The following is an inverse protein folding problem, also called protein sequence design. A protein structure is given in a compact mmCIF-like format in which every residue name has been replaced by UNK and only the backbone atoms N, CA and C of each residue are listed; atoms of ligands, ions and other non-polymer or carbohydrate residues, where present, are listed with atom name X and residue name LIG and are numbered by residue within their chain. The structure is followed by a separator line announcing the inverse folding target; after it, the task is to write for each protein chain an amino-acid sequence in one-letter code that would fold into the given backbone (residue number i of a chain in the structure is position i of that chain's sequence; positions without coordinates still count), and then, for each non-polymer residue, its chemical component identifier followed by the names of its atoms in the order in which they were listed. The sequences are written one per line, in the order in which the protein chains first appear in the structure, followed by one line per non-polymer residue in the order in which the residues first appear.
data_IF_243368998265
#
_entry.id   IF_243368998265
#
_cell.length_a   1.000
_cell.length_b   1.000
_cell.length_c   1.000
_cell.angle_alpha   90.00
_cell.angle_beta   90.00
_cell.angle_gamma   90.00
#
_symmetry.space_group_name_H-M   'P 1'
#
loop_
_entity.id
_entity.type
_entity.pdbx_description
1 polymer ?
#
# COMPACT_ATOMS: atom_id res chain seq x y z
N UNK A 1 4.19 66.37 -40.10
CA UNK A 1 3.91 64.77 -39.95
C UNK A 1 4.91 64.22 -40.46
N UNK A 2 5.46 63.94 -39.66
CA UNK A 2 6.56 62.76 -39.53
C UNK A 2 6.13 61.22 -40.67
N UNK A 3 6.90 60.95 -41.49
CA UNK A 3 6.80 60.61 -42.71
C UNK A 3 6.68 59.04 -42.04
N UNK A 4 6.09 57.96 -42.16
CA UNK A 4 5.96 56.51 -41.46
C UNK A 4 7.22 55.80 -41.95
N UNK A 5 7.95 55.83 -42.78
CA UNK A 5 9.10 55.52 -42.83
C UNK A 5 10.03 55.76 -41.96
N UNK A 6 10.02 57.27 -41.50
CA UNK A 6 10.77 57.16 -40.41
C UNK A 6 10.54 56.93 -39.02
N UNK A 7 9.06 56.58 -39.11
CA UNK A 7 8.75 56.14 -37.86
C UNK A 7 8.64 54.97 -37.33
N UNK A 8 8.75 53.76 -38.69
CA UNK A 8 9.18 52.31 -38.43
C UNK A 8 11.13 52.24 -38.29
N UNK A 9 11.56 53.09 -38.75
CA UNK A 9 13.24 52.92 -38.54
C UNK A 9 13.37 53.52 -36.92
N UNK A 10 12.77 54.07 -36.50
CA UNK A 10 12.70 54.84 -35.41
C UNK A 10 12.35 53.78 -33.95
N UNK A 11 11.07 52.73 -34.60
CA UNK A 11 10.38 51.74 -33.93
C UNK A 11 11.65 50.99 -33.67
N UNK A 12 12.26 50.74 -34.87
CA UNK A 12 13.31 49.31 -35.02
C UNK A 12 14.34 49.38 -34.39
N UNK A 13 15.14 51.28 -33.97
CA UNK A 13 16.12 51.43 -33.56
C UNK A 13 15.98 51.02 -32.16
N UNK A 14 14.72 51.68 -31.70
CA UNK A 14 14.66 51.28 -30.27
C UNK A 14 14.64 49.75 -30.12
N UNK A 15 13.51 48.94 -30.51
CA UNK A 15 13.73 47.90 -29.98
C UNK A 15 14.87 47.40 -30.12
N UNK A 16 15.61 47.28 -30.94
CA UNK A 16 17.03 47.29 -31.07
C UNK A 16 17.97 47.38 -29.77
N UNK A 17 17.64 48.69 -29.11
CA UNK A 17 18.53 49.37 -28.22
C UNK A 17 17.83 48.45 -26.58
N UNK A 18 16.49 47.91 -26.99
CA UNK A 18 15.70 47.17 -25.54
C UNK A 18 16.28 46.09 -25.61
N UNK A 19 16.35 45.37 -26.69
CA UNK A 19 17.29 43.95 -26.60
C UNK A 19 18.47 44.02 -26.68
N UNK A 20 19.32 44.96 -26.78
CA UNK A 20 20.94 45.22 -26.36
C UNK A 20 20.97 45.00 -24.64
N UNK A 21 19.98 46.04 -24.28
CA UNK A 21 19.92 46.45 -22.87
C UNK A 21 19.51 45.03 -22.04
N UNK A 22 18.73 44.00 -22.67
CA UNK A 22 18.54 42.93 -21.53
C UNK A 22 19.30 42.08 -21.78
N UNK A 23 19.95 41.98 -23.13
CA UNK A 23 21.21 41.21 -23.53
C UNK A 23 22.24 41.11 -22.45
N UNK A 24 22.33 42.77 -22.08
CA UNK A 24 23.67 43.77 -21.47
C UNK A 24 23.03 42.59 -20.02
N UNK A 25 22.02 43.09 -19.33
CA UNK A 25 21.72 42.70 -17.92
C UNK A 25 21.57 41.10 -17.80
N UNK A 26 21.40 40.52 -19.16
CA UNK A 26 20.99 38.91 -18.58
C UNK A 26 22.95 38.79 -18.41
N UNK A 27 23.79 39.12 -19.28
CA UNK A 27 25.01 38.88 -19.60
C UNK A 27 25.55 39.17 -17.89
N UNK A 28 25.60 40.78 -17.10
CA UNK A 28 26.53 40.90 -16.03
C UNK A 28 25.51 40.21 -15.13
N UNK A 29 24.03 39.70 -14.84
CA UNK A 29 23.42 38.93 -13.82
C UNK A 29 24.12 37.06 -14.02
N UNK A 30 24.45 36.63 -15.32
CA UNK A 30 25.32 35.60 -15.18
C UNK A 30 26.77 36.20 -14.72
N UNK A 31 27.12 36.70 -15.23
CA UNK A 31 28.97 37.01 -14.79
C UNK A 31 28.90 37.34 -13.12
N UNK A 32 28.48 37.93 -12.77
CA UNK A 32 28.50 38.88 -11.53
C UNK A 32 27.27 38.08 -10.15
N UNK A 33 25.78 38.16 -10.65
CA UNK A 33 24.72 37.79 -9.83
C UNK A 33 24.61 36.21 -9.61
N UNK A 34 25.44 35.39 -10.17
CA UNK A 34 25.49 33.97 -10.46
C UNK A 34 26.17 33.32 -8.92
N UNK A 35 27.62 34.47 -8.60
CA UNK A 35 28.40 34.40 -8.05
C UNK A 35 28.41 35.48 -6.83
N UNK A 36 27.30 35.71 -6.29
CA UNK A 36 26.64 36.57 -5.07
C UNK A 36 25.95 36.03 -4.70
N UNK A 37 26.51 34.65 -3.51
CA UNK A 37 25.01 34.09 -2.97
C UNK A 37 24.65 34.43 -1.90
N UNK A 38 23.99 35.53 -1.75
CA UNK A 38 22.98 36.17 -1.31
C UNK A 38 23.02 35.87 0.53
N UNK A 39 23.16 33.95 0.71
CA UNK A 39 23.30 33.41 2.01
C UNK A 39 24.53 33.47 2.06
N UNK A 40 24.86 34.29 3.46
CA UNK A 40 26.26 34.06 3.85
C UNK A 40 26.41 32.57 4.75
N UNK A 41 26.90 31.76 3.87
CA UNK A 41 27.16 30.29 4.63
C UNK A 41 27.99 30.49 5.59
N UNK A 42 29.12 31.17 5.83
CA UNK A 42 30.33 31.35 6.44
C UNK A 42 29.73 32.08 8.29
N UNK A 43 28.84 32.90 7.95
CA UNK A 43 27.83 33.34 8.93
C UNK A 43 26.54 32.47 9.29
N UNK A 44 26.15 32.20 8.61
CA UNK A 44 25.22 31.37 9.03
C UNK A 44 25.15 29.77 9.80
N UNK A 45 26.26 29.03 9.44
CA UNK A 45 26.63 27.47 9.42
C UNK A 45 27.24 27.94 11.20
N UNK A 46 27.46 28.84 11.74
CA UNK A 46 28.06 28.53 13.58
C UNK A 46 26.41 29.44 14.34
N UNK A 47 25.59 29.89 13.53
CA UNK A 47 24.31 30.20 14.15
C UNK A 47 23.72 29.03 14.14
N UNK A 48 23.16 28.36 12.70
CA UNK A 48 22.78 26.98 13.12
C UNK A 48 23.35 26.01 13.25
N UNK A 49 24.73 25.74 13.21
CA UNK A 49 25.41 25.14 14.59
C UNK A 49 25.10 24.67 15.81
N UNK A 50 25.03 26.31 16.30
CA UNK A 50 24.96 26.45 17.59
C UNK A 50 23.65 26.32 17.84
N UNK A 51 22.56 25.93 17.64
CA UNK A 51 21.11 25.60 17.85
C UNK A 51 21.51 24.27 18.52
N UNK A 52 21.49 24.03 20.17
CA UNK A 52 20.79 22.96 20.41
C UNK A 52 19.24 22.44 19.99
N UNK A 53 19.14 21.62 19.66
CA UNK A 53 18.14 20.94 18.76
C UNK A 53 17.32 20.55 20.29
N UNK A 54 16.16 21.06 20.63
CA UNK A 54 15.35 20.96 21.61
C UNK A 54 14.89 19.43 21.81
N UNK A 55 15.17 19.05 22.78
CA UNK A 55 15.08 17.45 23.16
C UNK A 55 13.69 17.00 22.76
N UNK A 56 13.42 15.88 22.21
CA UNK A 56 11.89 15.46 21.74
C UNK A 56 11.25 15.52 22.71
N UNK A 57 9.89 15.89 22.69
CA UNK A 57 8.89 15.56 24.12
C UNK A 57 8.99 14.25 24.26
N UNK A 58 9.53 14.18 25.39
CA UNK A 58 9.21 12.57 25.71
C UNK A 58 7.63 11.95 26.10
N UNK A 59 7.33 11.52 24.85
CA UNK A 59 5.80 10.61 25.17
C UNK A 59 5.62 9.90 26.50
N UNK A 60 4.82 11.10 27.73
CA UNK A 60 4.37 10.82 28.91
C UNK A 60 3.38 10.37 28.39
N UNK A 61 2.87 9.50 27.54
CA UNK A 61 1.60 8.42 27.44
C UNK A 61 1.21 8.55 28.46
N UNK A 62 0.28 8.20 29.25
CA UNK A 62 -0.47 7.59 30.37
C UNK A 62 -0.74 6.21 29.79
N UNK A 63 -0.05 5.26 30.19
CA UNK A 63 -0.46 3.87 30.50
C UNK A 63 -1.90 3.41 30.81
N UNK A 64 -2.35 3.23 29.97
CA UNK A 64 -3.77 2.32 30.66
C UNK A 64 -3.61 1.47 31.62
N UNK A 65 -3.33 0.30 31.87
CA UNK A 65 -3.42 -0.41 32.99
C UNK A 65 -2.62 0.34 33.77
N UNK A 66 -1.51 0.88 33.75
CA UNK A 66 -0.51 1.50 35.69
C UNK A 66 -1.25 2.93 35.64
N UNK A 67 -1.23 3.65 35.23
CA UNK A 67 -1.73 5.06 34.91
C UNK A 67 -3.24 5.15 35.08
N UNK A 68 -4.04 4.70 33.98
CA UNK A 68 -5.62 5.31 34.04
C UNK A 68 -6.36 4.19 34.80
N UNK A 69 -6.14 3.12 34.55
CA UNK A 69 -7.47 1.58 35.11
C UNK A 69 -7.17 2.10 36.33
N UNK A 70 -6.05 2.53 37.43
CA UNK A 70 -6.36 3.10 39.06
C UNK A 70 -7.15 4.34 39.25
N UNK A 71 -6.35 5.08 38.25
CA UNK A 71 -7.20 6.63 38.24
C UNK A 71 -8.88 6.84 38.18
N UNK A 72 -9.00 5.93 37.27
CA UNK A 72 -10.32 6.59 37.01
C UNK A 72 -11.13 5.23 36.85
N UNK A 73 -11.10 3.51 36.91
CA UNK A 73 -11.89 2.57 36.75
C UNK A 73 -11.64 1.95 38.13
N UNK A 74 -10.55 1.70 39.06
CA UNK A 74 -10.44 0.93 40.38
C UNK A 74 -10.99 2.32 41.32
N UNK A 75 -10.82 3.36 41.16
CA UNK A 75 -10.81 4.64 41.95
C UNK A 75 -12.41 4.44 42.58
N UNK A 76 -12.32 3.93 43.67
CA UNK A 76 -13.38 3.93 44.63
C UNK A 76 -13.43 5.59 45.32
N UNK A 77 -14.54 6.10 44.16
CA UNK A 77 -14.99 7.77 44.95
C UNK A 77 -15.86 7.59 46.15
N UNK A 78 -16.46 6.63 46.86
CA UNK A 78 -17.10 5.99 47.67
C UNK A 78 -16.28 6.33 48.89
N UNK A 79 -15.07 6.00 49.09
CA UNK A 79 -14.40 6.36 50.35
C UNK A 79 -14.22 5.20 51.41
N UNK A 80 -15.06 3.96 50.61
CA UNK A 80 -15.22 2.89 51.13
C UNK A 80 -13.29 2.24 51.59
N UNK A 81 -12.63 1.80 52.44
CA UNK A 81 -11.62 0.94 52.65
C UNK A 81 -11.46 -0.10 51.79
N UNK A 82 -10.63 -0.22 51.01
CA UNK A 82 -10.71 -1.70 50.27
C UNK A 82 -10.64 -2.67 50.97
N UNK A 83 -11.07 -3.63 50.15
CA UNK A 83 -11.92 -4.76 50.68
C UNK A 83 -10.30 -5.72 51.65
N UNK A 84 -10.42 -6.07 52.50
CA UNK A 84 -8.68 -6.64 52.88
C UNK A 84 -8.58 -7.65 52.05
N UNK A 85 -7.03 -8.39 51.57
CA UNK A 85 -6.41 -9.20 50.66
C UNK A 85 -7.64 -10.55 51.19
N UNK A 86 -7.75 -11.23 49.66
CA UNK A 86 -8.25 -12.63 50.22
C UNK A 86 -7.26 -13.30 50.65
N UNK A 87 -7.55 -13.65 51.86
CA UNK A 87 -6.34 -14.53 52.45
C UNK A 87 -6.26 -15.49 51.46
N UNK A 88 -4.73 -16.53 51.59
CA UNK A 88 -4.84 -17.60 50.13
C UNK A 88 -5.78 -18.44 50.61
N UNK A 89 -6.56 -19.09 49.19
CA UNK A 89 -7.31 -19.78 49.21
C UNK A 89 -6.62 -21.29 48.94
N UNK A 90 -6.08 -22.27 50.08
CA UNK A 90 -5.22 -23.37 49.11
C UNK A 90 -5.85 -23.88 47.76
N UNK A 91 -4.92 -23.37 46.85
CA UNK A 91 -5.10 -24.25 45.43
C UNK A 91 -5.66 -25.37 45.50
N UNK A 92 -7.09 -25.56 45.73
CA UNK A 92 -7.49 -26.92 45.00
C UNK A 92 -7.04 -27.36 43.92
N UNK A 93 -6.81 -28.96 43.58
CA UNK A 93 -6.11 -28.98 42.22
C UNK A 93 -7.03 -28.53 40.86
N UNK A 94 -7.19 -27.62 39.90
CA UNK A 94 -7.57 -27.22 39.01
C UNK A 94 -7.97 -28.97 38.74
N UNK A 95 -9.09 -28.78 38.48
CA UNK A 95 -9.43 -30.45 37.36
C UNK A 95 -8.99 -30.17 35.69
N UNK A 96 -8.94 -30.27 34.99
CA UNK A 96 -8.84 -29.97 33.13
C UNK A 96 -9.80 -29.39 32.96
N UNK A 97 -9.57 -27.79 33.06
CA UNK A 97 -10.77 -26.51 32.42
C UNK A 97 -10.99 -26.91 31.28
N UNK A 98 -12.09 -27.90 30.86
CA UNK A 98 -12.48 -28.00 29.49
C UNK A 98 -13.10 -26.41 29.22
N UNK A 99 -12.32 -26.09 28.08
CA UNK A 99 -12.37 -24.78 27.63
C UNK A 99 -13.53 -25.32 27.06
N UNK A 100 -15.15 -23.92 27.04
CA UNK A 100 -15.94 -24.30 26.55
C UNK A 100 -15.82 -24.12 25.20
N UNK A 101 -16.45 -24.66 24.61
CA UNK A 101 -16.75 -24.99 22.54
C UNK A 101 -17.05 -24.20 22.31
N UNK A 102 -16.70 -23.34 21.94
CA UNK A 102 -17.55 -21.78 20.72
C UNK A 102 -17.53 -22.12 19.30
N UNK A 103 -18.46 -22.54 18.84
CA UNK A 103 -18.85 -22.71 17.51
C UNK A 103 -18.43 -21.93 16.50
N UNK A 104 -17.92 -22.27 15.14
CA UNK A 104 -16.55 -21.30 13.79
C UNK A 104 -18.09 -20.56 13.89
N UNK A 105 -18.97 -20.55 13.19
CA UNK A 105 -20.31 -19.87 13.10
C UNK A 105 -20.34 -18.34 14.28
N UNK A 106 -20.52 -18.77 15.16
CA UNK A 106 -20.47 -17.19 15.73
C UNK A 106 -18.54 -16.23 15.61
N UNK A 107 -17.79 -17.20 15.84
CA UNK A 107 -16.57 -16.04 15.25
C UNK A 107 -16.07 -15.76 14.25
N UNK A 108 -16.34 -16.10 12.99
CA UNK A 108 -16.45 -15.41 11.65
C UNK A 108 -17.73 -15.91 10.48
N UNK A 109 -17.92 -14.91 9.77
CA UNK A 109 -18.93 -14.56 8.75
C UNK A 109 -18.06 -14.65 7.58
N UNK A 110 -18.30 -16.06 6.61
CA UNK A 110 -17.87 -16.56 5.30
C UNK A 110 -18.49 -15.66 4.03
N UNK A 111 -17.44 -14.83 3.66
CA UNK A 111 -17.96 -13.61 2.76
C UNK A 111 -18.33 -14.10 1.24
N UNK A 112 -17.17 -14.94 1.00
CA UNK A 112 -16.85 -15.26 -0.62
C UNK A 112 -15.91 -16.52 -0.56
N UNK A 113 -16.21 -17.36 -0.84
CA UNK A 113 -15.78 -18.56 -2.27
C UNK A 113 -15.29 -18.40 -3.39
N UNK A 114 -13.58 -18.64 -3.59
CA UNK A 114 -12.92 -19.00 -4.84
C UNK A 114 -12.56 -19.93 -4.77
N UNK A 115 -13.56 -21.03 -5.20
CA UNK A 115 -13.06 -22.32 -5.27
C UNK A 115 -12.26 -22.67 -6.99
N UNK A 116 -10.70 -23.37 -6.72
CA UNK A 116 -10.59 -23.58 -8.50
C UNK A 116 -10.81 -25.07 -8.12
N UNK A 117 -11.86 -25.24 -9.51
CA UNK A 117 -11.70 -26.49 -9.87
C UNK A 117 -10.84 -27.38 -10.39
N UNK A 118 -9.68 -26.96 -11.13
CA UNK A 118 -8.60 -28.15 -11.15
C UNK A 118 -7.59 -28.30 -10.42
N UNK A 119 -7.40 -27.42 -9.53
CA UNK A 119 -6.41 -26.97 -8.32
C UNK A 119 -6.65 -26.90 -6.87
N UNK A 120 -6.95 -27.59 -6.00
CA UNK A 120 -7.91 -27.16 -4.73
C UNK A 120 -6.90 -26.22 -3.93
N UNK A 121 -5.38 -26.40 -4.28
CA UNK A 121 -4.56 -25.18 -3.36
C UNK A 121 -4.74 -24.16 -3.74
N UNK A 122 -5.01 -23.91 -5.09
CA UNK A 122 -5.72 -22.33 -5.48
C UNK A 122 -6.90 -21.94 -4.94
N UNK A 123 -7.37 -22.27 -4.27
CA UNK A 123 -8.69 -22.25 -3.49
C UNK A 123 -8.65 -21.34 -2.32
N UNK A 124 -9.66 -20.15 -2.48
CA UNK A 124 -9.07 -19.29 -1.46
C UNK A 124 -10.85 -18.64 -0.55
N UNK A 125 -10.36 -18.40 0.66
CA UNK A 125 -12.01 -17.74 1.09
C UNK A 125 -11.62 -16.65 1.62
N UNK A 126 -12.53 -15.82 1.80
CA UNK A 126 -12.71 -14.18 1.95
C UNK A 126 -13.79 -14.40 3.53
N UNK A 127 -13.06 -14.22 4.69
CA UNK A 127 -13.50 -14.49 5.57
C UNK A 127 -13.75 -13.04 6.49
N UNK A 128 -14.84 -13.09 7.47
CA UNK A 128 -14.51 -11.39 8.28
C UNK A 128 -15.00 -12.20 9.77
N UNK A 129 -13.49 -11.83 10.85
CA UNK A 129 -14.16 -11.97 12.25
C UNK A 129 -15.08 -10.74 12.41
N UNK A 130 -16.35 -11.76 13.68
CA UNK A 130 -17.53 -11.00 14.39
C UNK A 130 -16.78 -10.36 15.39
N UNK A 131 -16.01 -10.59 15.90
CA UNK A 131 -15.66 -10.33 17.38
C UNK A 131 -14.78 -8.93 17.17
N UNK A 132 -14.49 -8.83 15.99
CA UNK A 132 -13.65 -7.54 15.58
C UNK A 132 -14.45 -6.11 15.76
N UNK A 133 -15.18 -5.51 16.43
CA UNK A 133 -16.05 -4.34 16.34
C UNK A 133 -14.68 -3.41 16.41
N UNK A 134 -13.64 -3.63 16.89
CA UNK A 134 -12.69 -2.23 17.51
C UNK A 134 -11.39 -2.40 15.88
N UNK A 135 -11.51 -3.36 15.09
CA UNK A 135 -10.61 -3.32 13.81
C UNK A 135 -11.76 -3.38 12.66
N UNK A 136 -10.79 -1.95 11.79
CA UNK A 136 -11.70 -1.60 10.92
C UNK A 136 -12.08 -2.23 9.80
N UNK A 137 -13.08 -3.25 9.60
CA UNK A 137 -13.00 -3.98 8.00
C UNK A 137 -12.12 -4.57 7.59
N UNK A 138 -11.48 -5.60 8.20
CA UNK A 138 -10.33 -6.36 7.70
C UNK A 138 -10.91 -7.66 7.00
N UNK A 139 -11.47 -7.85 6.29
CA UNK A 139 -11.45 -9.29 5.39
C UNK A 139 -10.55 -9.63 5.04
N UNK A 140 -10.42 -11.18 5.55
CA UNK A 140 -8.42 -12.17 5.22
C UNK A 140 -9.35 -12.47 4.54
N UNK A 141 -8.23 -12.56 3.36
CA UNK A 141 -8.08 -13.83 2.28
C UNK A 141 -7.43 -15.22 2.42
N UNK A 142 -7.90 -15.76 3.23
CA UNK A 142 -7.10 -17.03 3.47
C UNK A 142 -6.80 -18.31 2.77
N UNK A 143 -6.08 -19.70 2.37
CA UNK A 143 -6.03 -20.21 1.31
C UNK A 143 -6.00 -21.62 2.56
N UNK A 144 -5.97 -22.92 1.79
CA UNK A 144 -5.97 -24.65 2.15
C UNK A 144 -5.07 -23.85 3.47
N UNK A 145 -5.14 -24.86 4.35
CA UNK A 145 -4.10 -25.13 5.56
C UNK A 145 -4.15 -23.61 6.50
N UNK A 146 -4.10 -21.98 5.87
CA UNK A 146 -3.63 -21.39 6.40
C UNK A 146 -4.51 -21.03 7.95
N UNK A 147 -4.31 -20.70 9.27
CA UNK A 147 -4.64 -20.48 10.32
C UNK A 147 -5.48 -19.34 10.71
N UNK A 148 -6.46 -18.85 11.49
CA UNK A 148 -7.42 -17.67 11.43
C UNK A 148 -6.28 -16.94 12.16
N UNK A 149 -6.28 -15.38 12.25
CA UNK A 149 -5.52 -14.69 12.77
C UNK A 149 -5.83 -14.78 14.37
N UNK A 150 -4.82 -13.95 15.40
CA UNK A 150 -5.75 -14.26 16.53
C UNK A 150 -6.63 -13.21 16.92
N UNK A 151 -7.42 -13.76 17.51
CA UNK A 151 -7.09 -14.89 19.02
C UNK A 151 -7.43 -16.13 18.50
N UNK A 152 -7.54 -16.59 16.99
CA UNK A 152 -8.22 -17.66 17.39
C UNK A 152 -7.18 -18.59 16.00
N UNK A 153 -6.15 -18.63 16.89
CA UNK A 153 -5.00 -19.42 16.17
C UNK A 153 -5.31 -20.92 16.12
N UNK A 154 -5.74 -21.36 17.08
CA UNK A 154 -6.61 -22.82 16.98
C UNK A 154 -7.62 -23.51 16.15
N UNK A 155 -7.74 -22.70 14.89
CA UNK A 155 -8.69 -23.01 13.57
C UNK A 155 -7.60 -22.84 12.62
N UNK A 156 -7.36 -23.70 11.90
CA UNK A 156 -7.49 -23.93 10.68
C UNK A 156 -8.26 -24.17 9.37
N UNK A 157 -7.86 -23.74 7.88
CA UNK A 157 -8.94 -24.32 7.18
C UNK A 157 -8.40 -25.35 6.93
N UNK A 158 -9.29 -26.33 6.40
CA UNK A 158 -8.65 -27.60 5.83
C UNK A 158 -9.24 -28.03 4.36
N UNK A 159 -10.38 -27.64 3.82
CA UNK A 159 -11.37 -27.65 2.80
C UNK A 159 -11.83 -26.10 2.28
N UNK A 160 -12.05 -26.44 0.87
CA UNK A 160 -12.49 -25.26 0.22
C UNK A 160 -13.26 -25.60 -0.68
N UNK A 161 -14.31 -25.72 -0.78
CA UNK A 161 -15.37 -26.57 -1.79
C UNK A 161 -16.42 -25.21 -2.05
N UNK A 162 -16.79 -24.88 -3.69
CA UNK A 162 -17.31 -24.26 -4.27
C UNK A 162 -18.71 -23.37 -3.43
N UNK A 163 -19.44 -24.82 -3.16
CA UNK A 163 -20.40 -23.92 -1.56
C UNK A 163 -20.36 -24.12 -0.22
N UNK A 164 -19.12 -24.34 0.74
CA UNK A 164 -18.91 -24.89 1.46
C UNK A 164 -17.07 -24.44 2.04
N UNK A 165 -16.86 -24.09 3.28
CA UNK A 165 -15.32 -24.16 3.79
C UNK A 165 -15.60 -24.91 4.78
N UNK A 166 -14.32 -25.93 5.32
CA UNK A 166 -14.33 -26.68 6.24
C UNK A 166 -12.92 -26.42 6.66
N UNK A 167 -13.44 -26.69 8.30
CA UNK A 167 -12.62 -26.02 9.39
C UNK A 167 -12.03 -27.23 10.04
N UNK A 168 -10.63 -27.06 10.51
CA UNK A 168 -10.39 -28.14 11.38
C UNK A 168 -9.44 -27.41 12.64
N UNK A 169 -9.40 -28.25 13.92
CA UNK A 169 -8.89 -27.54 15.21
C UNK A 169 -7.96 -28.58 15.33
N UNK A 170 -6.69 -27.11 16.26
CA UNK A 170 -5.59 -27.84 16.72
C UNK A 170 -5.84 -28.99 17.51
N UNK A 171 -7.29 -29.46 18.50
CA UNK A 171 -7.46 -30.42 19.45
C UNK A 171 -8.18 -31.45 18.63
N UNK A 172 -7.92 -32.84 18.87
CA UNK A 172 -7.53 -33.62 17.47
C UNK A 172 -9.32 -34.51 18.25
N UNK A 173 -10.03 -34.12 19.26
CA UNK A 173 -11.28 -34.38 20.15
C UNK A 173 -12.21 -33.37 18.89
N UNK A 174 -11.98 -32.45 18.66
CA UNK A 174 -12.81 -31.64 18.00
C UNK A 174 -13.17 -31.97 16.61
N UNK A 175 -14.68 -32.52 16.04
CA UNK A 175 -14.78 -32.46 14.73
C UNK A 175 -14.83 -31.78 14.19
N UNK A 176 -14.40 -31.51 12.63
CA UNK A 176 -14.17 -30.70 11.62
C UNK A 176 -15.41 -29.46 11.64
N UNK A 177 -15.62 -28.20 11.41
CA UNK A 177 -17.46 -27.78 11.24
C UNK A 177 -16.94 -27.35 9.81
N UNK A 178 -18.22 -27.34 9.16
CA UNK A 178 -18.26 -26.80 7.76
C UNK A 178 -19.46 -25.57 8.07
N UNK A 179 -18.94 -24.36 7.32
CA UNK A 179 -19.62 -23.28 7.01
C UNK A 179 -19.48 -22.99 5.33
N UNK A 180 -21.17 -22.44 5.54
CA UNK A 180 -21.43 -21.80 4.47
C UNK A 180 -20.91 -20.63 4.00
N UNK A 181 -21.20 -19.93 2.93
CA UNK A 181 -21.38 -18.07 2.66
C UNK A 181 -22.45 -17.27 3.47
N UNK A 182 -22.59 -16.77 4.25
CA UNK A 182 -23.76 -15.99 4.48
C UNK A 182 -24.42 -15.47 3.38
N UNK A 183 -25.29 -16.10 3.05
CA UNK A 183 -26.10 -15.19 1.81
C UNK A 183 -26.86 -14.01 2.27
N UNK A 184 -26.35 -12.68 1.87
CA UNK A 184 -26.94 -11.63 2.13
C UNK A 184 -28.51 -11.48 2.15
N UNK A 185 -29.53 -11.74 3.43
CA UNK A 185 -30.37 -11.95 3.57
C UNK A 185 -31.48 -11.58 2.19
N UNK A 186 -32.09 -12.56 1.84
CA UNK A 186 -32.96 -12.45 0.64
C UNK A 186 -34.04 -10.80 1.14
N UNK A 187 -34.07 -10.48 2.19
CA UNK A 187 -34.62 -9.43 2.24
C UNK A 187 -34.01 -7.90 2.14
N UNK A 188 -33.22 -8.18 1.58
CA UNK A 188 -32.21 -6.75 0.98
C UNK A 188 -32.43 -6.42 -0.25
N UNK A 189 -33.23 -7.61 -1.16
CA UNK A 189 -32.99 -6.99 -2.36
C UNK A 189 -34.17 -6.54 -2.77
N UNK A 190 -34.52 -4.79 -3.13
CA UNK A 190 -34.94 -4.14 -3.74
C UNK A 190 -36.43 -4.64 -4.64
N UNK A 191 -37.14 -5.48 -4.52
CA UNK A 191 -38.30 -5.82 -5.28
C UNK A 191 -39.25 -5.06 -5.93
N UNK A 192 -38.63 -4.60 -7.03
CA UNK A 192 -39.32 -4.08 -7.63
C UNK A 192 -40.62 -4.43 -8.52
N UNK A 193 -41.97 -4.08 -8.07
CA UNK A 193 -42.92 -5.12 -8.58
C UNK A 193 -43.43 -4.48 -9.69
N UNK A 194 -43.49 -5.64 -10.48
CA UNK A 194 -44.52 -5.59 -12.05
C UNK A 194 -45.83 -6.20 -11.57
N UNK A 195 -46.34 -5.39 -12.23
CA UNK A 195 -48.42 -5.14 -11.95
C UNK A 195 -48.89 -6.68 -12.29
N UNK A 196 -48.36 -7.92 -12.55
CA UNK A 196 -49.22 -9.38 -12.73
C UNK A 196 -48.23 -10.34 -11.67
N UNK A 197 -47.68 -9.94 -10.33
CA UNK A 197 -47.87 -10.71 -9.46
C UNK A 197 -47.05 -12.13 -8.82
N UNK A 198 -46.53 -12.43 -10.92
CA UNK A 198 -45.40 -13.24 -10.58
C UNK A 198 -43.93 -13.09 -10.17
N UNK A 199 -43.75 -13.69 -9.02
CA UNK A 199 -42.36 -13.55 -8.78
C UNK A 199 -41.70 -14.61 -9.51
N UNK A 200 -40.69 -14.59 -10.91
CA UNK A 200 -39.94 -15.11 -10.84
C UNK A 200 -38.25 -14.28 -10.01
N UNK A 201 -37.16 -14.78 -9.53
CA UNK A 201 -36.80 -14.25 -8.66
C UNK A 201 -36.00 -14.37 -10.56
N UNK A 202 -35.65 -13.04 -10.52
CA UNK A 202 -34.65 -12.41 -12.05
C UNK A 202 -33.12 -13.06 -11.10
N UNK A 203 -32.73 -14.19 -11.63
CA UNK A 203 -31.43 -14.40 -11.83
C UNK A 203 -31.21 -13.66 -12.59
N UNK A 204 -29.89 -12.75 -12.30
CA UNK A 204 -29.01 -11.54 -12.76
C UNK A 204 -28.72 -12.77 -14.19
N UNK A 205 -29.36 -12.58 -15.22
CA UNK A 205 -29.30 -13.06 -16.61
C UNK A 205 -28.04 -11.74 -16.44
N UNK A 206 -26.67 -12.44 -15.86
CA UNK A 206 -25.65 -11.97 -16.79
C UNK A 206 -26.13 -11.26 -18.06
N UNK A 207 -26.50 -10.20 -18.49
CA UNK A 207 -26.28 -9.75 -19.64
C UNK A 207 -24.71 -10.43 -20.05
N UNK A 208 -25.18 -11.06 -20.99
CA UNK A 208 -23.85 -11.05 -21.68
C UNK A 208 -23.26 -10.29 -22.34
N UNK A 209 -22.45 -9.29 -21.60
CA UNK A 209 -21.13 -8.92 -21.24
C UNK A 209 -20.62 -10.74 -21.29
N UNK A 210 -20.29 -10.89 -22.90
CA UNK A 210 -19.03 -11.76 -22.92
C UNK A 210 -18.37 -11.62 -21.59
N UNK A 211 -18.55 -12.91 -20.68
CA UNK A 211 -17.17 -13.29 -20.04
C UNK A 211 -16.22 -12.59 -21.32
N UNK A 212 -15.73 -11.40 -21.82
CA UNK A 212 -13.96 -11.23 -21.86
C UNK A 212 -13.57 -12.28 -21.41
N UNK A 213 -13.10 -13.47 -21.44
CA UNK A 213 -12.32 -14.06 -21.11
C UNK A 213 -11.12 -13.14 -21.25
N UNK A 214 -10.52 -12.92 -19.85
CA UNK A 214 -9.31 -12.46 -19.92
C UNK A 214 -8.40 -13.46 -20.30
N UNK A 215 -8.28 -13.56 -21.64
CA UNK A 215 -7.62 -14.21 -22.32
C UNK A 215 -6.16 -14.02 -21.11
N UNK A 216 -6.18 -14.60 -20.77
CA UNK A 216 -4.73 -14.92 -19.85
C UNK A 216 -3.52 -14.48 -20.59
N UNK A 217 -3.50 -13.88 -21.69
CA UNK A 217 -2.64 -13.26 -23.09
C UNK A 217 -2.27 -12.06 -22.37
N UNK A 218 -1.56 -12.43 -21.79
CA UNK A 218 -0.63 -11.22 -21.39
C UNK A 218 -0.30 -9.94 -22.45
N UNK A 219 -0.62 -8.78 -22.29
CA UNK A 219 -0.45 -7.88 -23.31
C UNK A 219 1.02 -7.56 -24.07
N UNK A 220 0.82 -7.45 -25.14
CA UNK A 220 2.18 -7.36 -25.94
C UNK A 220 3.13 -6.23 -25.49
N UNK A 221 2.24 -4.49 -24.93
CA UNK A 221 2.75 -3.61 -24.92
C UNK A 221 2.24 -3.39 -23.50
N UNK A 222 2.95 -2.95 -22.41
CA UNK A 222 2.45 -2.54 -21.11
C UNK A 222 1.23 -1.18 -21.38
N UNK A 223 0.63 -1.87 -20.15
CA UNK A 223 -1.05 -0.91 -20.21
C UNK A 223 -1.19 -1.02 -18.75
N UNK A 224 -2.13 0.21 -18.65
CA UNK A 224 -2.58 0.71 -17.51
C UNK A 224 -3.96 1.04 -17.47
N UNK A 225 -4.33 -0.79 -16.75
CA UNK A 225 -5.66 -0.95 -16.15
C UNK A 225 -6.10 -0.31 -14.93
N UNK A 226 -7.00 0.40 -14.61
CA UNK A 226 -7.98 0.47 -13.46
C UNK A 226 -6.50 1.03 -12.38
N UNK A 227 -6.01 1.75 -12.64
CA UNK A 227 -4.44 2.22 -11.43
C UNK A 227 -3.45 1.33 -11.74
N UNK A 228 -3.34 0.52 -12.33
CA UNK A 228 -2.62 -1.28 -11.89
C UNK A 228 -1.62 -1.05 -12.98
N UNK A 229 -0.57 -1.54 -13.70
CA UNK A 229 0.22 -1.53 -14.77
C UNK A 229 0.00 -3.35 -14.89
N UNK A 230 0.00 -3.38 -16.11
CA UNK A 230 0.26 -5.24 -16.64
C UNK A 230 1.39 -4.64 -17.93
N UNK A 231 2.59 -5.46 -17.25
CA UNK A 231 3.76 -5.37 -18.06
C UNK A 231 3.61 -6.39 -19.31
N UNK A 232 3.94 -5.65 -20.72
CA UNK A 232 3.92 -6.27 -21.77
C UNK A 232 5.15 -7.71 -21.84
N UNK A 233 4.57 -8.36 -22.45
CA UNK A 233 5.39 -9.75 -23.05
C UNK A 233 6.82 -8.95 -23.36
N UNK A 234 6.93 -8.03 -24.69
CA UNK A 234 7.90 -7.38 -25.17
C UNK A 234 8.60 -6.50 -24.24
N UNK A 235 8.00 -5.72 -23.71
CA UNK A 235 8.80 -5.04 -22.54
C UNK A 235 9.62 -5.53 -21.49
N UNK A 236 8.70 -7.05 -20.36
CA UNK A 236 9.17 -8.05 -20.36
C UNK A 236 10.85 -8.25 -20.62
N UNK A 237 10.63 -9.11 -21.99
CA UNK A 237 11.75 -9.47 -22.19
C UNK A 237 12.95 -8.64 -22.73
N UNK A 238 12.53 -7.45 -23.02
CA UNK A 238 13.75 -6.14 -23.17
C UNK A 238 14.09 -5.80 -22.02
N UNK A 239 13.52 -5.71 -20.81
CA UNK A 239 14.26 -5.84 -19.53
C UNK A 239 14.94 -6.95 -19.24
N UNK A 240 14.78 -8.14 -19.30
CA UNK A 240 15.20 -9.16 -18.98
C UNK A 240 16.52 -9.69 -19.50
N UNK A 241 16.57 -8.75 -20.71
CA UNK A 241 17.91 -8.78 -21.48
C UNK A 241 18.80 -7.88 -21.43
N UNK A 242 17.84 -6.78 -21.06
CA UNK A 242 19.19 -5.42 -21.57
C UNK A 242 18.71 -4.51 -20.04
N UNK A 243 18.16 -5.08 -18.84
CA UNK A 243 18.45 -4.11 -17.72
C UNK A 243 19.50 -3.11 -17.27
N UNK A 244 20.50 -3.64 -17.46
CA UNK A 244 21.53 -2.56 -17.57
C UNK A 244 21.52 -1.98 -18.21
N UNK A 245 21.63 -1.79 -19.36
CA UNK A 245 21.45 -0.45 -20.41
C UNK A 245 20.33 0.40 -19.95
N UNK A 246 19.16 -0.14 -19.88
CA UNK A 246 17.99 0.74 -19.83
C UNK A 246 18.52 1.14 -18.07
N UNK A 247 18.73 0.71 -17.26
CA UNK A 247 18.57 1.59 -16.23
C UNK A 247 20.11 2.77 -16.06
N UNK A 248 21.06 2.53 -17.04
CA UNK A 248 22.22 3.47 -16.87
C UNK A 248 21.93 4.47 -17.71
N UNK A 249 20.90 4.37 -18.73
CA UNK A 249 20.59 5.01 -20.06
C UNK A 249 19.43 6.11 -19.52
N UNK A 250 18.40 5.30 -19.27
CA UNK A 250 17.44 5.64 -19.08
C UNK A 250 16.63 6.45 -17.72
N UNK A 251 17.48 5.86 -17.05
CA UNK A 251 17.40 6.57 -15.31
C UNK A 251 18.39 6.69 -14.56
N UNK A 252 18.53 8.42 -14.22
CA UNK A 252 19.40 8.73 -13.04
C UNK A 252 18.78 8.28 -11.85
N UNK A 253 19.86 7.91 -10.63
CA UNK A 253 19.21 7.26 -9.93
C UNK A 253 20.36 7.78 -8.40
N UNK A 254 19.93 8.36 -7.47
CA UNK A 254 20.94 8.58 -6.15
C UNK A 254 20.67 7.64 -4.65
N UNK A 255 21.17 7.12 -4.11
CA UNK A 255 20.53 7.02 -2.46
C UNK A 255 19.76 8.45 -2.08
N UNK A 256 18.73 8.00 -1.41
CA UNK A 256 18.17 8.56 -0.74
C UNK A 256 18.16 8.59 0.71
N UNK A 257 19.34 9.88 1.21
CA UNK A 257 19.09 9.88 2.78
C UNK A 257 18.19 10.74 3.43
N UNK A 258 17.54 10.02 4.42
CA UNK A 258 16.33 10.49 5.28
C UNK A 258 17.05 12.20 6.35
N UNK A 259 16.27 12.41 6.63
CA UNK A 259 16.18 13.72 8.15
C UNK A 259 17.05 13.24 8.88
N UNK A 260 17.12 12.02 9.72
CA UNK A 260 17.93 11.58 10.24
C UNK A 260 18.95 11.00 10.29
N UNK A 261 19.82 11.35 8.43
CA UNK A 261 21.14 10.65 8.28
C UNK A 261 20.83 9.10 7.81
N UNK A 262 20.03 8.28 7.86
CA UNK A 262 19.99 7.20 7.34
C UNK A 262 19.65 6.96 6.04
N UNK A 263 20.25 5.91 5.35
CA UNK A 263 19.95 5.40 3.59
C UNK A 263 18.18 5.06 3.98
N UNK A 264 17.24 5.58 3.12
CA UNK A 264 16.09 5.27 3.24
C UNK A 264 15.34 5.16 2.40
N UNK A 265 15.74 4.96 0.99
CA UNK A 265 15.47 4.76 -0.22
C UNK A 265 16.75 4.92 -1.26
N UNK A 266 15.62 5.21 -2.78
CA UNK A 266 16.35 5.11 -4.31
C UNK A 266 16.04 6.61 -4.83
N UNK A 267 16.33 7.83 -4.59
CA UNK A 267 15.81 8.29 -5.48
C UNK A 267 16.13 8.84 -6.80
N UNK A 268 14.98 8.73 -7.67
CA UNK A 268 15.15 8.74 -9.11
C UNK A 268 15.74 10.71 -9.64
N UNK A 269 16.93 10.79 -9.93
CA UNK A 269 17.26 12.14 -10.58
C UNK A 269 16.78 12.60 -11.92
N UNK A 270 16.32 11.66 -13.03
CA UNK A 270 16.14 12.03 -14.16
C UNK A 270 15.82 10.57 -14.32
N UNK A 271 14.78 10.71 -15.71
CA UNK A 271 13.73 9.78 -16.25
C UNK A 271 13.60 10.36 -17.55
N UNK A 272 14.34 9.57 -18.48
CA UNK A 272 14.22 10.12 -19.87
C UNK A 272 12.43 9.45 -20.74
N UNK A 273 12.08 10.51 -21.51
CA UNK A 273 10.94 10.87 -22.37
C UNK A 273 10.18 9.64 -22.32
N UNK A 274 10.97 8.69 -23.52
CA UNK A 274 10.71 7.62 -24.15
C UNK A 274 10.84 6.16 -23.28
N UNK A 275 11.35 6.48 -22.44
CA UNK A 275 11.74 5.33 -21.29
C UNK A 275 10.60 4.53 -20.80
N UNK A 276 10.89 2.75 -20.84
CA UNK A 276 9.74 2.25 -20.38
C UNK A 276 9.58 2.79 -18.54
N UNK A 277 10.35 3.13 -17.65
CA UNK A 277 9.88 4.22 -16.36
C UNK A 277 9.25 5.24 -16.51
N UNK A 278 8.91 5.83 -17.55
CA UNK A 278 8.50 6.86 -17.67
C UNK A 278 6.66 6.22 -18.68
N UNK A 279 6.92 5.31 -19.38
CA UNK A 279 5.43 4.95 -19.65
C UNK A 279 4.70 3.93 -18.20
N UNK A 280 5.77 3.71 -17.50
CA UNK A 280 5.41 3.22 -16.24
C UNK A 280 5.25 4.46 -15.44
N UNK A 281 5.03 5.55 -15.39
CA UNK A 281 4.50 6.36 -14.33
C UNK A 281 5.21 6.96 -13.70
N UNK A 282 6.56 6.72 -13.78
CA UNK A 282 8.16 7.46 -12.74
C UNK A 282 8.25 8.33 -13.48
N UNK A 283 8.53 9.34 -12.15
CA UNK A 283 9.02 10.87 -12.51
C UNK A 283 9.80 10.97 -11.59
N UNK A 284 11.04 12.13 -12.29
CA UNK A 284 12.20 12.67 -11.54
C UNK A 284 11.54 13.24 -10.42
N UNK A 285 12.54 13.28 -9.06
CA UNK A 285 12.37 13.07 -7.88
C UNK A 285 10.89 12.31 -6.60
N UNK A 286 10.25 11.39 -8.13
CA UNK A 286 10.00 9.75 -6.94
C UNK A 286 11.29 9.22 -6.08
N UNK A 287 11.08 8.84 -5.09
CA UNK A 287 11.92 8.35 -4.07
C UNK A 287 10.95 7.04 -3.83
N UNK A 288 11.88 5.53 -4.32
CA UNK A 288 11.38 4.27 -4.19
C UNK A 288 11.85 3.69 -2.73
N UNK A 289 11.08 3.70 -1.89
CA UNK A 289 11.26 2.79 -0.16
C UNK A 289 10.89 1.72 -0.05
N UNK A 290 10.34 1.09 -0.58
CA UNK A 290 9.97 -0.90 -0.79
C UNK A 290 9.46 -1.25 -1.93
N UNK A 291 9.83 -2.46 -2.27
CA UNK A 291 9.41 -3.42 -3.29
C UNK A 291 8.57 -4.88 -2.48
N UNK A 292 7.93 -4.90 -2.43
CA UNK A 292 6.94 -5.76 -2.12
C UNK A 292 6.87 -6.08 -0.61
N UNK A 293 6.95 -4.51 0.22
CA UNK A 293 7.37 -4.71 1.17
C UNK A 293 8.69 -4.75 1.78
N UNK A 294 9.78 -5.07 1.43
CA UNK A 294 10.77 -4.88 1.53
C UNK A 294 11.77 -3.61 1.25
N UNK A 295 12.51 -3.22 2.30
CA UNK A 295 13.14 -1.52 1.63
C UNK A 295 13.89 -1.67 1.37
N UNK A 296 14.07 -0.76 0.23
CA UNK A 296 15.21 -0.57 -0.72
C UNK A 296 16.05 0.35 -0.53
N UNK A 297 17.61 -0.05 0.10
CA UNK A 297 18.14 1.33 0.22
C UNK A 297 19.22 1.57 -0.94
N UNK A 298 19.72 0.51 -2.15
CA UNK A 298 20.01 0.84 -3.00
C UNK A 298 19.62 0.71 -4.24
N UNK A 299 20.13 1.19 -5.54
CA UNK A 299 20.04 0.68 -6.68
C UNK A 299 20.12 -0.99 -7.36
N UNK A 300 21.01 -1.53 -6.93
CA UNK A 300 21.99 -2.63 -6.68
C UNK A 300 20.96 -3.59 -5.86
N UNK A 301 20.72 -3.51 -4.77
CA UNK A 301 19.51 -4.15 -3.91
C UNK A 301 18.64 -4.22 -4.58
N UNK A 302 17.82 -2.85 -4.81
CA UNK A 302 16.52 -2.97 -5.74
C UNK A 302 16.89 -4.64 -6.87
N UNK A 303 17.56 -4.35 -7.75
CA UNK A 303 17.94 -5.11 -8.86
C UNK A 303 17.80 -6.89 -8.28
N UNK A 304 18.98 -6.54 -7.48
CA UNK A 304 18.93 -8.05 -6.80
C UNK A 304 17.91 -8.58 -6.26
N UNK A 305 16.70 -7.56 -5.73
CA UNK A 305 15.61 -8.31 -4.81
C UNK A 305 14.54 -8.76 -6.23
N UNK A 306 14.56 -8.00 -7.53
CA UNK A 306 13.79 -8.15 -8.01
C UNK A 306 14.33 -9.30 -8.92
N UNK A 307 15.72 -9.55 -9.57
CA UNK A 307 16.47 -10.52 -10.01
C UNK A 307 15.69 -12.07 -9.19
N UNK A 308 15.61 -11.68 -7.74
CA UNK A 308 15.90 -12.81 -7.14
C UNK A 308 14.82 -13.89 -6.69
N UNK A 309 13.68 -12.80 -6.89
CA UNK A 309 12.14 -12.84 -6.61
C UNK A 309 11.26 -13.14 -7.76
N UNK A 310 11.77 -13.00 -9.14
CA UNK A 310 11.26 -12.85 -10.60
C UNK A 310 10.28 -13.95 -10.64
N UNK A 311 10.80 -14.92 -10.31
CA UNK A 311 10.03 -16.72 -10.34
C UNK A 311 9.11 -16.71 -9.30
N UNK A 312 9.02 -15.93 -7.85
CA UNK A 312 8.13 -15.79 -7.12
C UNK A 312 6.99 -15.02 -7.17
N UNK A 313 7.35 -14.18 -7.77
CA UNK A 313 6.15 -13.01 -7.45
C UNK A 313 5.57 -12.46 -9.12
N UNK A 314 4.55 -12.67 -9.54
CA UNK A 314 3.99 -12.06 -10.36
C UNK A 314 3.52 -11.00 -10.12
N UNK A 315 3.42 -9.87 -9.40
CA UNK A 315 2.70 -9.06 -8.60
C UNK A 315 3.78 -8.36 -7.81
N UNK A 316 4.02 -7.01 -8.29
CA UNK A 316 4.57 -6.51 -7.52
C UNK A 316 4.39 -4.76 -7.11
N UNK A 317 4.57 -4.11 -5.81
CA UNK A 317 4.06 -3.71 -5.45
C UNK A 317 4.97 -2.71 -4.67
N UNK A 318 5.18 -1.41 -5.51
CA UNK A 318 6.14 -0.50 -5.33
C UNK A 318 5.73 0.31 -4.69
N UNK A 319 6.43 0.99 -3.47
CA UNK A 319 6.00 1.92 -2.74
C UNK A 319 6.91 3.22 -2.94
N UNK A 320 6.26 3.98 -3.54
CA UNK A 320 7.02 5.36 -3.95
C UNK A 320 7.00 6.55 -3.50
N UNK A 321 7.49 7.17 -2.77
CA UNK A 321 7.19 9.08 -2.23
C UNK A 321 7.16 10.01 -3.07
N UNK A 322 6.41 10.71 -3.87
CA UNK A 322 6.50 11.90 -4.34
C UNK A 322 6.32 13.32 -3.76
N UNK A 323 7.14 14.05 -3.54
CA UNK A 323 6.41 15.29 -2.77
C UNK A 323 6.26 15.43 -1.56
N UNK A 324 6.81 13.92 -0.54
CA UNK A 324 6.22 13.31 0.74
C UNK A 324 4.76 13.00 0.81
N UNK A 325 4.18 12.39 -0.52
CA UNK A 325 3.03 12.00 -0.45
C UNK A 325 3.66 10.15 -0.98
N UNK A 326 3.50 8.93 0.07
CA UNK A 326 3.18 7.92 -0.51
C UNK A 326 2.34 7.13 -1.40
N UNK A 327 2.54 7.03 -2.18
CA UNK A 327 1.87 5.60 -3.30
C UNK A 327 1.92 4.54 -3.32
N UNK A 328 1.39 3.23 -3.63
CA UNK A 328 1.68 2.12 -3.73
C UNK A 328 1.31 1.77 -5.11
N UNK A 329 2.01 1.54 -6.31
CA UNK A 329 2.25 1.39 -7.43
C UNK A 329 2.08 -0.30 -7.97
N UNK A 330 0.79 -1.00 -8.61
CA UNK A 330 1.05 -2.17 -8.48
C UNK A 330 1.10 -2.66 -10.12
N UNK A 331 2.32 -3.42 -9.86
CA UNK A 331 2.84 -4.11 -11.34
C UNK A 331 2.41 -5.56 -11.29
N UNK A 332 1.64 -6.24 -12.48
CA UNK A 332 1.54 -7.58 -12.96
C UNK A 332 2.59 -7.68 -14.43
N UNK A 333 3.67 -8.86 -13.66
CA UNK A 333 4.08 -9.29 -15.00
C UNK A 333 3.51 -10.34 -15.45
N UNK A 334 3.94 -10.49 -16.62
CA UNK A 334 3.22 -11.51 -17.57
C UNK A 334 4.12 -12.80 -16.75
N UNK A 335 3.12 -14.00 -17.11
CA UNK A 335 3.08 -15.47 -16.73
C UNK A 335 4.34 -15.90 -17.43
N UNK A 336 5.61 -16.20 -16.78
CA UNK A 336 6.74 -17.11 -18.02
C UNK A 336 6.36 -18.19 -18.43
#
# INVERSE_FOLDING_TARGET
MMNVGTLKTLSYLTSFGLLGGIGYSLYDYYERGMREQYFDVGRAEPVLKGVEEPRPPTSRGLSYPDDITPAIVEFDWTGAPPPPPPKPEEKKPEGPVVKPVVPVDDILDVIAIMAASDNPSDSRCLIRLVDNKKAANSDYLLHIGDVLPSPHEDIAIFDIKPDDVTFSFADEERESETLRPHARSEQSMIAKAGKDGMVAPRRPSMVGGQAVQATDVAPVNTVKKNGQYYIGTDDAERFSQNYNDILARDIGSETYIDKDGNRAGIKITKVAKDSIAAQHGMQEGDIIKSINGYPVNSKQEAIAFAKKNSDRYEIWQIEVENLGRVRTEVYHSPKK
#
